data_IF_890869076335
#
_entry.id   IF_890869076335
#
_cell.length_a   1.000
_cell.length_b   1.000
_cell.length_c   1.000
_cell.angle_alpha   90.00
_cell.angle_beta   90.00
_cell.angle_gamma   90.00
#
_symmetry.space_group_name_H-M   'P 1'
#
loop_
_entity.id
_entity.type
_entity.pdbx_description
1 polymer ?
#
# COMPACT_ATOMS: atom_id res chain seq x y z
N UNK A 1 19.76 -5.79 47.97
CA UNK A 1 19.11 -5.69 46.65
C UNK A 1 19.06 -4.41 46.66
N UNK A 2 19.64 -3.73 45.45
CA UNK A 2 19.64 -2.41 45.37
C UNK A 2 18.58 -2.03 44.59
N UNK A 3 17.47 -1.30 44.55
CA UNK A 3 16.29 -0.82 43.27
C UNK A 3 17.07 -0.32 41.92
N UNK A 4 16.60 -0.82 41.13
CA UNK A 4 17.15 -0.24 39.76
C UNK A 4 16.12 0.56 39.57
N UNK A 5 15.88 1.00 38.29
CA UNK A 5 15.04 2.35 37.71
C UNK A 5 14.35 1.25 36.72
N UNK A 6 12.85 1.58 37.15
CA UNK A 6 11.74 0.50 36.66
C UNK A 6 11.38 0.92 35.58
N UNK A 7 11.45 2.23 34.78
CA UNK A 7 11.28 2.50 33.00
C UNK A 7 12.06 3.77 33.34
N UNK A 8 11.93 3.96 31.81
CA UNK A 8 12.71 5.34 30.98
C UNK A 8 12.77 5.24 29.40
N UNK A 9 12.48 6.36 28.79
CA UNK A 9 12.25 7.08 27.74
C UNK A 9 13.35 7.53 27.30
N UNK A 10 14.26 8.04 28.03
CA UNK A 10 15.41 9.00 27.63
C UNK A 10 16.26 9.02 26.63
N UNK A 11 16.52 7.59 25.90
CA UNK A 11 17.35 7.85 24.69
C UNK A 11 16.57 7.32 23.57
N UNK A 12 15.43 6.96 23.46
CA UNK A 12 14.28 6.34 22.80
C UNK A 12 14.32 7.56 21.47
N UNK A 13 13.38 8.78 21.62
CA UNK A 13 13.85 9.84 21.23
C UNK A 13 15.14 10.37 19.77
N UNK A 14 16.27 10.27 20.84
CA UNK A 14 17.50 10.37 19.61
C UNK A 14 17.65 8.96 18.85
N UNK A 15 17.62 7.44 19.13
CA UNK A 15 17.28 6.15 18.59
C UNK A 15 16.42 6.80 17.06
N UNK A 16 15.30 6.62 17.26
CA UNK A 16 14.21 7.62 16.84
C UNK A 16 14.63 7.99 15.57
N UNK A 17 15.33 9.52 16.08
CA UNK A 17 15.50 10.01 14.80
C UNK A 17 17.35 10.20 14.47
N UNK A 18 18.10 9.06 14.74
CA UNK A 18 19.04 8.77 13.91
C UNK A 18 19.17 8.32 12.88
N UNK A 19 18.26 7.81 12.27
CA UNK A 19 17.48 7.11 10.83
C UNK A 19 16.77 8.24 10.07
N UNK A 20 16.11 9.24 10.97
CA UNK A 20 14.63 9.58 10.64
C UNK A 20 13.60 8.76 10.96
N UNK A 21 12.70 9.32 11.04
CA UNK A 21 11.30 8.89 11.26
C UNK A 21 10.93 8.98 9.50
N UNK A 22 10.81 7.74 9.10
CA UNK A 22 10.20 7.59 7.39
C UNK A 22 8.79 7.87 7.42
N UNK A 23 8.83 8.59 6.24
CA UNK A 23 6.91 8.54 5.98
C UNK A 23 6.62 6.71 5.18
N UNK A 24 5.75 6.60 4.84
CA UNK A 24 5.17 6.05 4.04
C UNK A 24 5.25 6.29 2.73
N UNK A 25 5.06 5.52 1.92
CA UNK A 25 5.72 6.02 0.45
C UNK A 25 4.61 5.75 -0.11
N UNK A 26 3.63 7.08 -0.72
CA UNK A 26 2.71 7.58 -1.83
C UNK A 26 2.99 6.24 -3.13
N UNK A 27 2.13 5.23 -3.44
CA UNK A 27 2.14 4.95 -4.80
C UNK A 27 0.97 5.39 -5.58
N UNK A 28 0.62 5.57 -7.35
CA UNK A 28 -0.04 6.27 -7.88
C UNK A 28 -1.27 5.38 -7.49
N UNK A 29 -1.03 4.32 -7.44
CA UNK A 29 -2.41 3.55 -7.21
C UNK A 29 -2.10 2.67 -5.94
N UNK A 30 -2.95 2.72 -4.81
CA UNK A 30 -3.32 2.02 -4.29
C UNK A 30 -3.91 0.63 -3.88
N UNK A 31 -3.71 -0.07 -2.61
CA UNK A 31 -3.93 -1.49 -2.69
C UNK A 31 -5.67 -1.24 -2.79
N UNK A 32 -6.78 -2.04 -3.19
CA UNK A 32 -8.19 -2.29 -2.96
C UNK A 32 -8.38 -3.31 -1.88
N UNK A 33 -7.73 -3.52 -1.06
CA UNK A 33 -7.73 -4.32 0.07
C UNK A 33 -8.95 -3.56 0.80
N UNK A 34 -10.25 -4.12 1.42
CA UNK A 34 -11.54 -3.66 2.38
C UNK A 34 -12.13 -3.25 1.58
N UNK A 35 -11.66 -2.83 0.13
CA UNK A 35 -13.43 -2.33 -0.60
C UNK A 35 -14.43 -3.22 -0.87
N UNK A 36 -15.21 -3.02 -1.10
CA UNK A 36 -16.43 -3.82 -1.06
C UNK A 36 -16.19 -5.11 -2.16
N UNK A 37 -16.94 -5.57 -1.60
CA UNK A 37 -16.80 -6.90 -2.82
C UNK A 37 -17.89 -6.93 -4.03
N UNK A 38 -19.10 -6.22 -3.97
CA UNK A 38 -19.62 -6.55 -4.99
C UNK A 38 -18.99 -5.24 -6.11
N UNK A 39 -18.48 -3.93 -5.71
CA UNK A 39 -17.78 -3.13 -6.71
C UNK A 39 -16.29 -3.92 -7.46
N UNK A 40 -15.41 -4.56 -6.28
CA UNK A 40 -14.68 -5.43 -6.47
C UNK A 40 -14.95 -6.50 -7.74
N UNK A 41 -16.04 -7.13 -7.81
CA UNK A 41 -16.40 -7.80 -8.67
C UNK A 41 -16.96 -6.82 -10.18
N UNK A 42 -17.42 -6.53 -10.34
CA UNK A 42 -17.66 -5.07 -11.32
C UNK A 42 -16.31 -5.28 -11.42
N UNK A 43 -16.06 -4.19 -10.83
CA UNK A 43 -14.51 -3.65 -11.51
C UNK A 43 -13.70 -4.69 -12.42
N UNK A 44 -13.56 -6.25 -12.04
CA UNK A 44 -12.54 -6.85 -12.22
C UNK A 44 -13.58 -7.62 -13.84
N UNK A 45 -14.38 -7.76 -13.95
CA UNK A 45 -15.07 -7.55 -15.21
C UNK A 45 -15.21 -6.73 -16.44
N UNK A 46 -15.30 -5.43 -15.82
CA UNK A 46 -15.10 -4.67 -16.65
C UNK A 46 -13.79 -4.08 -17.08
N UNK A 47 -12.83 -4.63 -16.37
CA UNK A 47 -11.15 -4.50 -16.96
C UNK A 47 -11.10 -5.69 -17.71
N UNK A 48 -11.45 -6.63 -17.27
CA UNK A 48 -11.19 -7.99 -18.22
C UNK A 48 -12.09 -7.66 -20.14
N UNK A 49 -13.42 -6.98 -19.65
CA UNK A 49 -13.71 -6.91 -21.20
C UNK A 49 -13.15 -5.86 -21.94
N UNK A 50 -12.53 -4.78 -21.23
CA UNK A 50 -11.76 -3.61 -21.78
C UNK A 50 -10.18 -4.36 -22.56
N UNK A 51 -9.94 -4.87 -21.94
CA UNK A 51 -8.50 -5.63 -22.17
C UNK A 51 -8.65 -6.15 -23.58
N UNK A 52 -10.04 -6.98 -23.72
CA UNK A 52 -9.86 -8.18 -24.55
C UNK A 52 -10.27 -7.12 -25.86
N UNK A 53 -10.91 -5.96 -25.60
CA UNK A 53 -11.88 -5.15 -26.92
C UNK A 53 -10.19 -4.65 -27.61
N UNK A 54 -9.27 -3.83 -26.06
CA UNK A 54 -7.88 -3.11 -26.72
C UNK A 54 -7.16 -4.01 -27.21
N UNK A 55 -7.41 -5.21 -27.23
CA UNK A 55 -5.73 -6.17 -27.55
C UNK A 55 -6.37 -6.52 -29.14
N UNK A 56 -7.96 -6.83 -29.29
CA UNK A 56 -8.76 -7.12 -30.58
C UNK A 56 -8.39 -5.97 -31.52
N UNK A 57 -8.64 -4.21 -31.47
CA UNK A 57 -8.22 -2.92 -32.02
C UNK A 57 -6.86 -3.01 -32.22
N UNK A 58 -5.82 -3.90 -31.70
CA UNK A 58 -4.77 -3.53 -31.80
C UNK A 58 -3.98 -4.92 -32.46
N UNK A 59 -4.95 -5.76 -32.76
CA UNK A 59 -4.36 -7.09 -33.52
C UNK A 59 -4.68 -6.62 -35.18
N UNK A 60 -5.71 -5.93 -35.19
CA UNK A 60 -6.36 -5.15 -35.94
C UNK A 60 -5.76 -4.41 -37.01
N UNK A 61 -5.39 -3.49 -36.38
CA UNK A 61 -4.16 -2.62 -36.79
C UNK A 61 -2.64 -2.77 -37.07
N UNK A 62 -2.26 -4.23 -36.88
CA UNK A 62 -1.08 -4.89 -37.14
C UNK A 62 -1.38 -5.54 -38.51
#
# INVERSE_FOLDING_TARGET
MSKSKNHTAHNQTKKAHKNGIKKPRSHKYPSLKGVDAKFKRNHRYALHGTAKTLAAARAEKK
#
